data_IF_389016077171
#
_entry.id   IF_389016077171
#
_cell.length_a   1.000
_cell.length_b   1.000
_cell.length_c   1.000
_cell.angle_alpha   90.00
_cell.angle_beta   90.00
_cell.angle_gamma   90.00
#
_symmetry.space_group_name_H-M   'P 1'
#
loop_
_entity.id
_entity.type
_entity.pdbx_description
1 polymer ?
#
# COMPACT_ATOMS: atom_id res chain seq x y z
N UNK A 1 20.14 17.92 -103.34
CA UNK A 1 20.49 18.51 -101.85
C UNK A 1 19.69 17.51 -100.82
N UNK A 2 20.39 16.55 -100.27
CA UNK A 2 20.24 15.93 -99.17
C UNK A 2 20.64 16.90 -98.16
N UNK A 3 19.41 17.39 -97.24
CA UNK A 3 20.09 17.95 -95.70
C UNK A 3 19.46 16.86 -94.57
N UNK A 4 20.24 16.43 -93.58
CA UNK A 4 20.25 15.97 -92.66
C UNK A 4 19.23 16.71 -91.64
N UNK A 5 18.68 15.81 -90.68
CA UNK A 5 18.22 16.54 -89.11
C UNK A 5 18.73 15.48 -88.32
N UNK A 6 19.43 15.52 -87.05
CA UNK A 6 20.34 14.97 -86.50
C UNK A 6 18.97 14.68 -85.49
N UNK A 7 19.25 12.77 -84.96
CA UNK A 7 18.45 12.75 -83.97
C UNK A 7 19.41 12.45 -82.65
N UNK A 8 19.41 13.53 -81.99
CA UNK A 8 19.89 13.74 -79.91
C UNK A 8 19.03 13.17 -79.22
N UNK A 9 19.52 12.29 -78.75
CA UNK A 9 18.76 11.26 -77.62
C UNK A 9 19.59 11.93 -75.87
N UNK A 10 18.76 12.55 -75.43
CA UNK A 10 19.08 13.42 -74.02
C UNK A 10 18.46 12.15 -72.66
N UNK A 11 20.03 11.63 -72.69
CA UNK A 11 19.49 10.62 -71.70
C UNK A 11 19.53 11.16 -70.08
N UNK A 12 18.39 11.28 -69.57
CA UNK A 12 18.24 11.55 -67.85
C UNK A 12 18.61 10.23 -67.22
N UNK A 13 20.04 10.40 -66.67
CA UNK A 13 19.83 9.59 -65.13
C UNK A 13 19.17 10.42 -63.94
N UNK A 14 18.76 10.22 -63.46
CA UNK A 14 17.93 10.18 -61.97
C UNK A 14 18.60 9.22 -61.24
N UNK A 15 19.60 10.36 -60.53
CA UNK A 15 19.98 9.90 -59.19
C UNK A 15 19.21 9.56 -57.87
N UNK A 16 18.41 8.78 -57.39
CA UNK A 16 17.73 9.03 -56.52
C UNK A 16 18.88 8.77 -55.38
N UNK A 17 19.11 9.76 -54.32
CA UNK A 17 19.55 10.01 -53.28
C UNK A 17 18.77 9.23 -52.36
N UNK A 18 19.37 8.22 -51.91
CA UNK A 18 18.31 7.43 -50.70
C UNK A 18 19.25 7.96 -49.06
N UNK A 19 18.37 8.88 -48.40
CA UNK A 19 19.27 9.44 -47.09
C UNK A 19 18.16 8.56 -46.22
N UNK A 20 19.10 7.56 -45.38
CA UNK A 20 18.67 6.91 -44.48
C UNK A 20 18.45 7.84 -43.49
N UNK A 21 16.79 7.98 -43.20
CA UNK A 21 16.23 8.35 -42.09
C UNK A 21 15.70 7.27 -41.08
N UNK A 22 16.32 7.19 -39.90
CA UNK A 22 16.41 6.45 -38.72
C UNK A 22 15.29 6.69 -38.20
N UNK A 23 14.48 5.62 -38.70
CA UNK A 23 13.07 5.91 -37.74
C UNK A 23 13.24 5.37 -36.53
N UNK A 24 13.08 6.44 -35.85
CA UNK A 24 12.96 6.76 -33.97
C UNK A 24 11.55 5.52 -33.90
N UNK A 25 11.75 4.23 -33.78
CA UNK A 25 10.90 3.41 -33.45
C UNK A 25 9.79 4.25 -32.00
N UNK A 26 8.81 4.62 -32.62
CA UNK A 26 7.24 4.83 -31.67
C UNK A 26 7.34 3.60 -30.99
N UNK A 27 7.87 3.62 -29.39
CA UNK A 27 7.26 2.73 -28.42
C UNK A 27 5.42 2.46 -28.73
N UNK A 28 5.28 1.50 -29.45
CA UNK A 28 4.16 1.05 -29.22
C UNK A 28 3.48 0.88 -27.66
N UNK A 29 2.91 1.92 -26.79
CA UNK A 29 2.18 1.23 -26.07
C UNK A 29 1.85 0.20 -25.95
N UNK A 30 2.13 -0.65 -25.05
CA UNK A 30 1.86 -2.20 -24.83
C UNK A 30 0.11 -1.83 -23.45
N UNK A 31 -0.76 -2.72 -24.20
CA UNK A 31 -1.77 -2.50 -23.44
C UNK A 31 -1.77 -3.91 -22.20
N UNK A 32 -0.85 -4.61 -22.73
CA UNK A 32 -0.26 -5.60 -21.83
C UNK A 32 0.99 -5.04 -20.68
N UNK A 33 0.83 -5.82 -18.93
CA UNK A 33 1.81 -5.58 -18.76
C UNK A 33 3.35 -6.36 -18.91
N UNK A 34 4.40 -5.74 -19.16
CA UNK A 34 5.65 -6.83 -19.25
C UNK A 34 5.87 -6.91 -18.17
N UNK A 35 6.10 -8.25 -17.85
CA UNK A 35 6.62 -9.33 -16.88
C UNK A 35 7.10 -10.74 -16.81
N UNK A 36 8.32 -10.90 -16.47
CA UNK A 36 9.19 -12.02 -16.44
C UNK A 36 10.19 -12.17 -15.39
N UNK A 37 8.94 -13.34 -15.07
CA UNK A 37 9.34 -13.71 -13.36
C UNK A 37 10.74 -14.02 -13.21
N UNK A 38 11.72 -13.98 -13.89
CA UNK A 38 13.19 -14.24 -13.53
C UNK A 38 13.77 -12.99 -13.85
N UNK A 39 13.23 -12.03 -14.11
CA UNK A 39 13.80 -10.18 -14.68
C UNK A 39 13.65 -9.52 -13.65
N UNK A 40 12.44 -9.75 -13.24
CA UNK A 40 11.91 -8.22 -12.12
C UNK A 40 12.70 -9.12 -10.82
N UNK A 41 12.99 -7.89 -9.50
CA UNK A 41 12.84 -6.65 -9.81
C UNK A 41 13.34 -5.69 -10.98
N UNK A 42 12.48 -4.70 -11.69
CA UNK A 42 13.09 -4.07 -12.85
C UNK A 42 13.48 -2.57 -12.46
N UNK A 43 14.74 -2.26 -13.24
CA UNK A 43 15.26 -1.10 -12.57
C UNK A 43 14.33 0.51 -12.97
N UNK A 44 13.43 -0.05 -13.60
CA UNK A 44 12.67 1.28 -14.00
C UNK A 44 10.61 0.86 -13.57
N UNK A 45 10.00 1.60 -12.71
CA UNK A 45 8.72 1.08 -12.56
C UNK A 45 7.82 1.05 -14.04
N UNK A 46 8.04 2.05 -14.85
CA UNK A 46 7.33 1.83 -16.40
C UNK A 46 7.66 0.76 -17.18
N UNK A 47 9.05 -0.07 -16.76
CA UNK A 47 9.55 -1.35 -17.79
C UNK A 47 8.18 -2.30 -17.29
N UNK A 48 8.05 -2.08 -16.39
CA UNK A 48 6.31 -3.27 -16.18
C UNK A 48 5.26 -2.62 -17.03
N UNK A 49 5.23 -2.02 -17.50
CA UNK A 49 3.73 -0.74 -17.74
C UNK A 49 1.93 -1.62 -17.65
N UNK A 50 2.73 -1.23 -16.25
CA UNK A 50 1.34 -1.33 -15.38
C UNK A 50 0.64 -0.28 -15.36
N UNK A 51 0.69 0.31 -16.26
CA UNK A 51 0.13 1.75 -16.33
C UNK A 51 0.13 2.31 -17.20
N UNK A 52 -1.16 3.19 -17.81
CA UNK A 52 -0.82 3.83 -19.51
C UNK A 52 -0.98 5.02 -19.24
N UNK A 53 -0.22 5.72 -20.58
CA UNK A 53 -0.07 7.36 -20.45
C UNK A 53 0.77 7.78 -19.39
N UNK A 54 0.82 8.98 -19.02
CA UNK A 54 1.61 9.52 -17.75
C UNK A 54 1.28 8.39 -16.66
N UNK A 55 2.86 8.48 -16.22
CA UNK A 55 3.22 6.92 -15.42
C UNK A 55 2.24 7.71 -14.01
N UNK A 56 2.58 9.29 -13.36
CA UNK A 56 2.13 9.76 -12.61
C UNK A 56 0.39 10.00 -12.23
N UNK A 57 -0.55 9.40 -13.49
CA UNK A 57 -1.93 9.42 -13.28
C UNK A 57 -2.23 7.94 -11.92
N UNK A 58 -1.10 6.81 -12.60
CA UNK A 58 -1.17 5.35 -12.06
C UNK A 58 -2.59 5.24 -12.95
N UNK A 59 -3.03 5.63 -13.90
CA UNK A 59 -4.04 4.83 -15.35
C UNK A 59 -3.84 3.32 -15.37
N UNK A 60 -4.77 2.21 -14.65
CA UNK A 60 -4.16 0.77 -14.53
C UNK A 60 -4.16 0.23 -15.85
N UNK A 61 -3.06 -0.31 -16.60
CA UNK A 61 -3.38 -1.30 -18.10
C UNK A 61 -4.43 -1.84 -17.72
N UNK A 62 -4.58 -3.10 -18.46
CA UNK A 62 -5.40 -4.19 -18.91
C UNK A 62 -4.75 -4.95 -17.81
N UNK A 63 -6.14 -5.92 -17.07
CA UNK A 63 -5.83 -6.66 -15.58
C UNK A 63 -5.46 -5.90 -14.55
N UNK A 64 -4.51 -5.16 -14.60
CA UNK A 64 -4.11 -4.05 -13.04
C UNK A 64 -5.69 -3.61 -12.77
N UNK A 65 -5.89 -4.20 -11.51
CA UNK A 65 -7.49 -4.35 -10.57
C UNK A 65 -7.37 -3.25 -9.14
N UNK A 66 -7.66 -1.69 -9.42
CA UNK A 66 -7.40 -0.96 -8.07
C UNK A 66 -8.12 -1.86 -7.46
N UNK A 67 -8.04 -1.37 -5.90
CA UNK A 67 -8.44 -2.08 -4.55
C UNK A 67 -8.56 -0.99 -3.53
N UNK A 68 -9.41 -1.06 -2.36
CA UNK A 68 -9.05 -0.19 -1.19
C UNK A 68 -9.60 -1.26 -0.13
N UNK A 69 -8.76 -1.49 0.69
CA UNK A 69 -9.39 -2.03 2.15
C UNK A 69 -10.08 -1.45 2.60
N UNK A 70 -11.02 -1.68 3.40
CA UNK A 70 -12.19 -0.60 4.18
C UNK A 70 -11.58 0.26 5.44
N UNK A 71 -10.21 -0.15 5.67
CA UNK A 71 -9.96 0.58 6.75
C UNK A 71 -7.97 0.59 6.11
N UNK A 72 -7.97 2.03 5.84
CA UNK A 72 -6.16 2.25 5.14
C UNK A 72 -5.21 1.80 6.39
N UNK A 73 -4.20 1.69 6.43
CA UNK A 73 -2.67 2.28 7.71
C UNK A 73 -2.68 3.17 7.27
N UNK A 74 -2.59 4.14 8.42
CA UNK A 74 -1.65 5.40 8.92
C UNK A 74 -0.20 5.54 8.47
N UNK A 75 0.07 6.59 7.65
CA UNK A 75 1.74 6.63 7.16
C UNK A 75 1.65 8.16 7.35
N UNK A 76 1.52 8.74 7.97
CA UNK A 76 1.65 10.30 7.84
C UNK A 76 0.92 10.90 7.47
N UNK A 77 -0.47 10.34 6.80
CA UNK A 77 -1.52 11.03 6.76
C UNK A 77 -1.15 10.79 4.89
N UNK A 78 -0.09 9.93 4.26
CA UNK A 78 -0.55 9.83 3.47
C UNK A 78 -1.20 8.82 2.18
N UNK A 79 -1.70 9.36 1.49
CA UNK A 79 -2.71 8.42 0.69
C UNK A 79 -2.21 7.05 0.15
N UNK A 80 -3.13 6.66 -0.38
CA UNK A 80 -2.54 5.23 -1.07
C UNK A 80 -3.52 4.60 -2.10
N UNK A 81 -2.41 4.22 -3.51
CA UNK A 81 -3.15 3.50 -4.68
C UNK A 81 -3.13 2.69 -4.43
N UNK A 82 -4.16 1.60 -4.63
CA UNK A 82 -3.00 0.05 -4.64
C UNK A 82 -4.10 -0.62 -5.93
N UNK A 83 -2.61 -1.88 -6.05
CA UNK A 83 -3.56 -2.45 -7.67
C UNK A 83 -2.71 -4.32 -6.79
N UNK A 84 -3.57 -4.80 -8.03
CA UNK A 84 -3.61 -6.02 -7.61
C UNK A 84 -3.09 -6.66 -9.26
N UNK A 85 -1.99 -7.10 -9.81
CA UNK A 85 -2.08 -7.97 -11.38
C UNK A 85 -1.34 -9.14 -10.73
N UNK A 86 -2.12 -10.56 -11.84
CA UNK A 86 -1.77 -11.39 -12.04
C UNK A 86 -1.50 -12.53 -13.00
N UNK A 87 -0.67 -13.18 -13.53
CA UNK A 87 -0.30 -14.08 -14.86
C UNK A 87 -1.68 -14.61 -15.30
N UNK A 88 -1.87 -14.16 -16.91
CA UNK A 88 -3.05 -14.98 -17.37
C UNK A 88 -3.18 -16.21 -16.55
N UNK A 89 -4.58 -17.40 -16.54
CA UNK A 89 -4.61 -18.58 -16.31
C UNK A 89 -4.63 -18.62 -14.45
N UNK A 90 -4.13 -17.94 -13.93
CA UNK A 90 -3.68 -18.10 -12.70
C UNK A 90 -4.97 -17.54 -11.66
N UNK A 91 -5.66 -18.27 -10.46
CA UNK A 91 -6.08 -17.97 -9.44
C UNK A 91 -5.62 -18.03 -8.17
N UNK A 92 -6.10 -16.81 -7.53
CA UNK A 92 -5.90 -16.92 -6.18
C UNK A 92 -7.13 -18.24 -5.16
N UNK A 93 -7.15 -18.46 -4.09
CA UNK A 93 -8.02 -18.67 -3.42
C UNK A 93 -8.21 -18.14 -2.60
N UNK A 94 -9.24 -18.54 -1.39
CA UNK A 94 -9.97 -17.77 -0.34
C UNK A 94 -10.00 -19.08 0.58
N UNK A 95 -8.75 -18.61 1.81
CA UNK A 95 -9.12 -19.77 3.12
C UNK A 95 -10.01 -19.65 4.40
N UNK A 96 -10.05 -17.83 4.71
CA UNK A 96 -10.96 -17.49 5.92
C UNK A 96 -10.54 -16.07 5.66
N UNK A 97 -11.55 -15.73 6.23
CA UNK A 97 -11.95 -13.66 6.57
C UNK A 97 -10.67 -13.41 6.53
N UNK A 98 -9.50 -13.45 7.76
CA UNK A 98 -8.38 -12.82 8.34
C UNK A 98 -7.71 -13.25 7.54
N UNK A 99 -7.40 -14.22 6.76
CA UNK A 99 -6.35 -14.92 6.48
C UNK A 99 -5.95 -14.18 4.43
N UNK A 100 -4.64 -13.74 4.55
CA UNK A 100 -4.65 -12.97 3.16
C UNK A 100 -4.65 -14.01 2.20
N UNK A 101 -5.58 -13.36 1.09
CA UNK A 101 -5.86 -14.71 0.00
C UNK A 101 -4.56 -15.04 -0.48
N UNK A 102 -4.39 -16.44 -0.67
CA UNK A 102 -3.42 -17.54 -0.87
C UNK A 102 -3.53 -16.98 -2.93
N UNK A 103 -2.49 -16.43 -2.74
CA UNK A 103 -2.23 -15.85 -3.89
C UNK A 103 -0.80 -16.92 -4.87
N UNK A 104 -0.91 -16.99 -6.65
CA UNK A 104 0.05 -17.96 -7.03
C UNK A 104 1.19 -17.21 -7.22
N UNK A 105 2.08 -17.94 -7.89
CA UNK A 105 3.23 -17.33 -8.25
C UNK A 105 3.29 -16.48 -9.80
N UNK A 106 3.80 -15.30 -9.83
CA UNK A 106 3.96 -14.06 -10.51
C UNK A 106 2.65 -13.18 -10.06
N UNK A 107 2.09 -13.14 -8.89
CA UNK A 107 1.19 -12.05 -8.29
C UNK A 107 2.38 -10.64 -8.19
N UNK A 108 1.33 -9.83 -8.34
CA UNK A 108 2.30 -8.84 -7.99
C UNK A 108 1.19 -7.62 -7.48
N UNK A 109 1.09 -7.24 -6.17
CA UNK A 109 0.75 -6.17 -5.68
C UNK A 109 1.31 -4.93 -5.68
N UNK A 110 0.74 -3.74 -5.58
CA UNK A 110 1.04 -2.74 -5.91
C UNK A 110 0.67 -1.57 -5.16
N UNK A 111 1.28 -0.89 -4.00
CA UNK A 111 1.12 0.61 -3.51
C UNK A 111 1.82 1.81 -3.87
N UNK A 112 1.16 2.62 -4.32
CA UNK A 112 1.60 3.91 -4.32
C UNK A 112 1.25 4.88 -3.44
N UNK A 113 2.07 6.03 -3.00
CA UNK A 113 2.16 6.48 -1.78
C UNK A 113 2.55 8.06 -2.29
N UNK A 114 1.29 8.64 -1.87
CA UNK A 114 1.18 10.22 -2.18
C UNK A 114 0.47 11.50 -1.64
N UNK A 115 0.47 12.72 -2.17
CA UNK A 115 -0.03 13.39 -1.41
C UNK A 115 -0.47 14.58 -2.34
N UNK A 116 -1.70 15.52 -1.91
CA UNK A 116 -2.23 15.93 -3.30
C UNK A 116 -1.96 17.42 -2.34
N UNK A 117 -1.96 17.80 -1.57
CA UNK A 117 -1.95 19.06 -0.99
C UNK A 117 -0.07 19.40 -0.48
N UNK A 118 0.42 18.97 -0.87
CA UNK A 118 2.42 19.63 -1.37
C UNK A 118 1.88 20.94 -1.27
N UNK A 119 2.69 21.86 -0.36
CA UNK A 119 2.44 23.20 -0.81
C UNK A 119 3.68 23.42 -1.48
N UNK A 120 3.99 24.62 -1.78
CA UNK A 120 2.80 26.10 -1.42
C UNK A 120 1.38 26.16 -2.57
N UNK A 121 2.01 25.05 -3.51
CA UNK A 121 0.83 25.08 -4.94
C UNK A 121 -0.23 24.21 -4.48
N UNK A 122 -0.38 23.44 -3.53
CA UNK A 122 -1.67 21.92 -3.24
C UNK A 122 -1.09 20.92 -4.59
N UNK A 123 -0.11 20.82 -5.03
CA UNK A 123 0.39 20.00 -5.78
C UNK A 123 0.40 18.12 -5.67
N UNK A 124 -0.37 17.65 -6.36
CA UNK A 124 -0.27 16.07 -5.77
C UNK A 124 0.84 15.61 -5.79
N UNK A 125 2.18 14.88 -5.41
CA UNK A 125 3.08 14.29 -5.73
C UNK A 125 3.16 12.95 -4.72
N UNK A 126 3.53 12.19 -5.44
CA UNK A 126 3.61 10.41 -5.55
C UNK A 126 5.25 10.55 -5.23
N UNK A 127 5.68 9.72 -3.94
CA UNK A 127 6.98 9.67 -3.23
C UNK A 127 7.55 8.17 -3.61
N UNK A 128 6.66 7.14 -3.46
CA UNK A 128 7.25 6.18 -3.58
C UNK A 128 5.84 5.19 -4.14
N UNK A 129 6.59 3.89 -4.43
CA UNK A 129 5.72 2.95 -5.19
C UNK A 129 6.41 1.49 -4.46
N UNK A 130 5.55 0.69 -3.95
CA UNK A 130 5.82 -0.41 -3.42
C UNK A 130 5.32 -1.69 -4.14
N UNK A 131 6.30 -2.80 -4.94
CA UNK A 131 6.09 -3.81 -5.14
C UNK A 131 5.96 -4.58 -4.27
N UNK A 132 5.20 -5.87 -4.22
CA UNK A 132 5.39 -7.24 -3.57
C UNK A 132 5.18 -7.85 -4.83
N UNK A 133 5.94 -8.71 -4.72
CA UNK A 133 6.05 -9.92 -6.08
C UNK A 133 5.93 -11.24 -5.35
N UNK A 134 5.40 -12.42 -5.75
CA UNK A 134 5.10 -13.75 -4.97
C UNK A 134 6.33 -14.44 -6.38
N UNK A 135 7.40 -15.17 -5.65
CA UNK A 135 8.03 -15.57 -6.41
C UNK A 135 7.67 -17.35 -5.93
N UNK A 136 8.49 -17.95 -6.66
CA UNK A 136 8.21 -19.25 -6.24
C UNK A 136 8.97 -19.76 -4.92
N UNK A 137 10.07 -18.82 -4.65
CA UNK A 137 10.56 -18.93 -3.20
C UNK A 137 9.97 -18.20 -2.37
N UNK A 138 8.65 -17.02 -2.26
CA UNK A 138 8.38 -16.14 -1.47
C UNK A 138 8.04 -15.06 -2.20
N UNK A 139 7.68 -14.37 -1.13
CA UNK A 139 7.67 -12.71 -1.61
C UNK A 139 8.64 -12.06 -1.41
N UNK A 140 8.72 -11.25 -2.43
CA UNK A 140 9.73 -9.88 -1.95
C UNK A 140 9.07 -8.83 -2.71
N UNK A 141 10.41 -8.27 -1.94
CA UNK A 141 9.72 -6.42 -1.75
C UNK A 141 10.73 -5.96 -2.97
N UNK A 142 9.99 -4.71 -3.73
CA UNK A 142 10.76 -3.93 -4.60
C UNK A 142 10.29 -2.46 -3.95
N UNK A 143 10.79 -1.43 -3.73
CA UNK A 143 10.90 -0.02 -3.48
C UNK A 143 11.35 0.44 -4.56
N UNK A 144 10.37 1.26 -5.19
CA UNK A 144 10.85 2.98 -6.09
C UNK A 144 10.09 3.92 -5.81
N UNK A 145 11.55 4.75 -5.70
CA UNK A 145 11.41 6.61 -5.34
C UNK A 145 10.79 6.87 -6.71
N UNK A 146 10.33 7.93 -6.79
CA UNK A 146 9.81 8.56 -7.64
C UNK A 146 10.51 10.22 -7.74
N UNK A 147 10.84 10.64 -8.91
CA UNK A 147 11.94 11.59 -9.32
C UNK A 147 10.90 13.03 -9.17
N UNK A 148 11.49 14.34 -9.03
CA UNK A 148 10.91 15.05 -8.82
C UNK A 148 9.73 15.89 -9.43
N UNK A 149 10.36 15.42 -11.21
CA UNK A 149 9.52 15.97 -11.93
C UNK A 149 8.46 14.19 -12.60
N UNK A 150 8.39 13.83 -11.51
CA UNK A 150 6.53 12.89 -11.77
C UNK A 150 6.74 12.25 -12.70
N UNK A 151 7.79 11.86 -13.57
CA UNK A 151 7.83 11.04 -14.68
C UNK A 151 8.27 9.32 -14.86
N UNK A 152 9.27 9.12 -13.53
CA UNK A 152 9.28 7.84 -13.29
C UNK A 152 9.56 7.69 -12.02
N UNK A 153 9.50 6.06 -11.32
CA UNK A 153 10.33 5.50 -10.04
C UNK A 153 11.34 5.19 -10.70
N UNK A 154 12.51 4.64 -9.93
CA UNK A 154 13.28 4.12 -9.80
C UNK A 154 13.56 2.75 -8.73
N UNK A 155 13.86 2.00 -9.02
CA UNK A 155 13.93 0.69 -7.81
C UNK A 155 15.26 1.05 -7.07
N UNK A 156 15.18 1.39 -5.86
CA UNK A 156 16.47 1.64 -4.73
C UNK A 156 16.37 0.61 -4.33
N UNK A 157 18.42 -0.24 -4.12
CA UNK A 157 18.72 -1.17 -3.46
C UNK A 157 19.94 -0.90 -2.87
N UNK A 158 20.98 -2.07 -2.11
CA UNK A 158 22.06 -1.83 -2.11
C UNK A 158 22.50 -1.38 -0.61
N UNK A 159 23.84 -0.79 -0.95
CA UNK A 159 24.36 0.15 0.44
C UNK A 159 23.45 1.49 0.68
N UNK A 160 22.99 1.40 -0.37
CA UNK A 160 22.16 3.80 -0.49
C UNK A 160 21.12 3.31 0.30
N UNK A 161 20.99 2.25 0.66
CA UNK A 161 19.04 1.98 1.07
C UNK A 161 19.00 1.46 2.36
N UNK A 162 20.10 0.57 2.71
CA UNK A 162 20.50 0.23 3.99
C UNK A 162 19.06 0.56 5.10
N UNK A 163 19.64 1.77 5.14
CA UNK A 163 18.88 2.65 6.56
C UNK A 163 18.07 2.93 6.19
N UNK A 164 17.05 2.98 4.59
CA UNK A 164 16.01 3.45 3.97
C UNK A 164 16.46 4.80 3.51
N UNK A 165 15.28 5.47 3.37
CA UNK A 165 15.36 7.10 3.08
C UNK A 165 14.17 8.13 3.77
N UNK A 166 14.40 9.30 3.64
CA UNK A 166 13.46 10.21 4.18
C UNK A 166 13.50 11.59 3.14
N UNK A 167 12.17 12.10 2.88
CA UNK A 167 11.90 13.71 2.07
C UNK A 167 11.16 13.90 3.05
N UNK A 168 11.74 15.53 2.89
CA UNK A 168 11.32 16.76 3.72
C UNK A 168 10.08 16.71 3.08
N UNK A 169 8.46 17.34 3.75
CA UNK A 169 7.62 17.08 3.06
C UNK A 169 6.65 18.43 3.76
N UNK A 170 6.21 19.61 3.02
CA UNK A 170 4.96 20.26 3.64
C UNK A 170 4.13 20.10 2.99
N UNK A 171 3.10 19.84 3.58
CA UNK A 171 1.29 19.53 3.08
C UNK A 171 0.72 19.82 4.22
N UNK A 172 -0.71 20.03 3.93
CA UNK A 172 -2.05 20.86 4.42
C UNK A 172 -2.95 19.46 4.46
N UNK A 173 -3.19 18.93 5.82
CA UNK A 173 -3.97 17.58 6.25
C UNK A 173 -5.61 18.39 5.88
N UNK A 174 -6.65 17.79 6.21
CA UNK A 174 -7.89 17.83 5.84
C UNK A 174 -8.36 19.07 6.56
N UNK A 175 -8.11 19.47 8.28
CA UNK A 175 -8.21 20.48 8.87
C UNK A 175 -7.87 21.76 8.32
N UNK A 176 -6.74 21.67 7.20
CA UNK A 176 -6.24 23.14 7.00
C UNK A 176 -4.80 23.32 7.56
N UNK A 177 -4.74 22.51 8.53
CA UNK A 177 -2.92 22.45 8.89
C UNK A 177 -2.48 22.03 8.37
N UNK A 178 -1.15 23.07 8.36
CA UNK A 178 0.04 23.14 7.41
C UNK A 178 0.70 22.37 8.34
N UNK A 179 1.60 21.00 7.96
CA UNK A 179 2.55 19.74 8.22
C UNK A 179 3.41 20.13 7.64
N UNK A 180 4.94 19.95 8.12
CA UNK A 180 6.26 19.63 7.87
C UNK A 180 6.60 18.33 8.45
N UNK A 181 6.86 17.10 7.68
CA UNK A 181 7.58 15.69 7.65
C UNK A 181 8.63 15.89 7.39
N UNK A 182 9.43 14.67 7.96
CA UNK A 182 10.07 14.00 7.37
C UNK A 182 9.87 12.94 6.79
N UNK A 183 9.13 12.54 5.68
CA UNK A 183 8.41 11.18 5.34
C UNK A 183 9.28 10.21 5.20
N UNK A 184 9.00 9.03 6.00
CA UNK A 184 9.96 8.11 5.98
C UNK A 184 9.58 7.00 4.68
N UNK A 185 10.82 6.72 4.19
CA UNK A 185 10.48 5.81 3.00
C UNK A 185 11.55 4.26 3.84
N UNK A 186 11.13 3.49 4.38
CA UNK A 186 11.36 2.90 4.98
C UNK A 186 12.82 1.72 4.17
N UNK A 187 13.45 1.01 4.72
CA UNK A 187 14.54 -0.28 3.93
C UNK A 187 13.97 -1.12 3.98
N UNK A 188 14.40 -2.50 3.25
CA UNK A 188 13.90 -3.99 3.31
C UNK A 188 13.83 -4.66 4.46
N UNK A 189 14.91 -4.14 5.25
CA UNK A 189 14.66 -4.63 7.13
C UNK A 189 13.37 -4.17 7.70
N UNK A 190 13.10 -2.55 7.59
CA UNK A 190 11.59 -2.45 7.86
C UNK A 190 10.74 -2.55 7.47
N UNK A 191 10.53 -3.02 5.84
CA UNK A 191 9.33 -3.72 5.22
C UNK A 191 9.58 -5.28 5.54
N UNK A 192 10.64 -6.03 5.70
CA UNK A 192 10.17 -7.31 6.54
C UNK A 192 10.11 -7.35 8.01
N UNK A 193 10.34 -6.15 9.14
CA UNK A 193 9.74 -6.05 10.20
C UNK A 193 8.21 -5.81 10.48
N UNK A 194 7.59 -5.53 9.20
CA UNK A 194 6.41 -5.15 9.40
C UNK A 194 5.51 -6.28 8.97
N UNK A 195 6.76 -6.97 7.49
CA UNK A 195 5.57 -7.83 6.53
C UNK A 195 6.62 -9.20 6.66
N UNK A 196 6.16 -9.64 7.95
CA UNK A 196 6.64 -11.09 8.36
C UNK A 196 5.82 -11.99 9.40
N UNK A 197 5.63 -12.84 8.85
CA UNK A 197 5.17 -14.08 10.08
C UNK A 197 5.43 -15.21 10.00
N UNK A 198 5.99 -15.91 11.10
CA UNK A 198 6.71 -17.32 10.70
C UNK A 198 8.06 -16.80 10.05
N UNK A 199 8.62 -16.00 10.11
CA UNK A 199 10.17 -15.77 9.62
C UNK A 199 10.01 -16.01 8.17
N UNK A 200 8.52 -15.57 7.45
CA UNK A 200 8.09 -15.39 6.30
C UNK A 200 7.86 -14.09 5.71
N UNK A 201 8.33 -13.57 4.65
CA UNK A 201 7.66 -12.56 3.66
C UNK A 201 5.79 -12.62 3.69
N UNK A 202 5.43 -11.87 4.01
CA UNK A 202 3.57 -12.17 3.46
C UNK A 202 3.24 -10.26 3.13
N UNK A 203 2.10 -10.21 2.51
CA UNK A 203 1.66 -9.59 2.49
C UNK A 203 0.46 -8.90 3.49
N UNK A 204 0.33 -7.31 3.58
CA UNK A 204 -0.41 -6.89 4.77
C UNK A 204 -1.36 -6.24 4.38
N UNK A 205 -2.96 -6.42 4.27
CA UNK A 205 -4.32 -5.93 3.94
C UNK A 205 -5.14 -6.50 3.32
N UNK A 206 -4.52 -7.57 2.22
CA UNK A 206 -5.32 -8.34 1.04
C UNK A 206 -5.95 -9.43 2.05
N UNK A 207 -6.77 -9.40 2.70
CA UNK A 207 -7.95 -10.05 3.29
C UNK A 207 -8.71 -9.81 3.03
N UNK A 208 -9.91 -10.94 2.68
CA UNK A 208 -10.84 -11.39 2.43
C UNK A 208 -11.96 -9.94 2.96
N UNK A 209 -12.00 -9.83 4.68
CA UNK A 209 -12.77 -9.42 6.02
C UNK A 209 -12.18 -7.99 5.39
N UNK A 210 -11.30 -7.49 4.43
CA UNK A 210 -10.82 -6.61 4.27
C UNK A 210 -11.65 -5.87 3.12
N UNK A 211 -11.00 -6.68 1.66
CA UNK A 211 -11.97 -6.26 0.40
C UNK A 211 -13.42 -6.69 0.26
N UNK A 212 -13.96 -7.19 1.43
CA UNK A 212 -15.50 -7.54 0.99
C UNK A 212 -16.44 -5.85 1.34
N UNK A 213 -16.27 -4.66 0.41
CA UNK A 213 -16.04 -3.46 0.33
C UNK A 213 -17.15 -3.77 -0.77
N UNK A 214 -17.37 -2.09 -1.16
CA UNK A 214 -17.79 -2.09 -2.87
C UNK A 214 -16.59 -0.79 -3.03
N UNK A 215 -16.06 -0.87 -4.38
CA UNK A 215 -15.09 0.23 -4.77
C UNK A 215 -16.15 1.00 -6.42
N UNK A 216 -15.68 1.79 -6.69
CA UNK A 216 -16.25 2.36 -8.04
C UNK A 216 -15.72 2.12 -9.09
N UNK A 217 -15.68 1.19 -9.80
CA UNK A 217 -15.29 0.78 -11.13
C UNK A 217 -15.75 1.50 -12.05
N UNK A 218 -14.37 1.99 -12.99
CA UNK A 218 -15.42 2.29 -14.64
C UNK A 218 -16.73 2.00 -14.80
N UNK A 219 -16.84 0.75 -14.85
CA UNK A 219 -17.99 -0.33 -15.47
C UNK A 219 -19.10 -0.34 -13.92
N UNK A 220 -19.26 0.83 -12.79
CA UNK A 220 -20.12 0.80 -11.88
C UNK A 220 -19.83 0.15 -10.20
N UNK A 221 -19.93 0.88 -9.28
CA UNK A 221 -19.85 0.44 -8.44
C UNK A 221 -19.94 -1.36 -8.15
N UNK A 222 -18.96 -2.40 -7.77
CA UNK A 222 -18.79 -3.46 -7.57
C UNK A 222 -18.26 -3.74 -5.98
N UNK A 223 -18.46 -4.98 -5.80
CA UNK A 223 -17.77 -5.78 -4.54
C UNK A 223 -16.32 -6.07 -5.25
N UNK A 224 -15.60 -5.94 -4.25
CA UNK A 224 -13.58 -6.23 -4.94
C UNK A 224 -13.81 -7.64 -5.02
N UNK A 225 -14.46 -8.35 -3.94
CA UNK A 225 -13.64 -10.09 -4.00
C UNK A 225 -14.39 -10.50 -5.61
N UNK A 226 -15.63 -9.89 -5.90
CA UNK A 226 -16.78 -10.22 -6.62
C UNK A 226 -16.39 -9.82 -7.89
N UNK A 227 -15.03 -8.46 -8.13
CA UNK A 227 -14.68 -8.09 -9.19
C UNK A 227 -13.25 -9.06 -9.80
N UNK A 228 -12.53 -9.43 -8.21
CA UNK A 228 -11.43 -10.11 -8.46
C UNK A 228 -12.08 -11.69 -9.36
N UNK A 229 -13.28 -12.17 -8.75
CA UNK A 229 -14.04 -13.27 -9.62
C UNK A 229 -13.75 -13.25 -10.90
N UNK A 230 -15.19 -12.20 -11.47
CA UNK A 230 -15.29 -11.25 -12.56
C UNK A 230 -14.06 -11.44 -13.61
N UNK A 231 -12.96 -10.75 -13.03
CA UNK A 231 -11.54 -10.51 -13.71
C UNK A 231 -10.49 -12.47 -14.14
N UNK A 232 -11.27 -13.08 -13.23
CA UNK A 232 -10.61 -14.53 -13.38
C UNK A 232 -9.37 -14.38 -12.21
N UNK A 233 -9.31 -13.66 -11.36
CA UNK A 233 -8.11 -13.55 -10.45
C UNK A 233 -8.27 -14.44 -8.81
N UNK A 234 -9.96 -14.42 -8.73
CA UNK A 234 -9.98 -15.22 -7.67
C UNK A 234 -10.86 -16.43 -7.70
N UNK A 235 -10.77 -17.49 -7.36
CA UNK A 235 -11.52 -18.81 -7.64
C UNK A 235 -13.09 -18.88 -7.38
N UNK A 236 -13.69 -18.65 -6.12
CA UNK A 236 -14.62 -18.37 -5.17
C UNK A 236 -14.52 -17.83 -3.67
N UNK A 237 -15.50 -17.38 -3.47
CA UNK A 237 -15.52 -16.85 -1.98
C UNK A 237 -16.79 -17.05 -1.66
N UNK A 238 -16.94 -17.16 -0.06
CA UNK A 238 -18.38 -17.47 0.51
C UNK A 238 -19.14 -16.42 0.78
N UNK A 239 -20.68 -16.97 0.71
CA UNK A 239 -21.48 -15.76 0.66
C UNK A 239 -21.60 -14.94 1.83
N UNK A 240 -20.99 -15.25 3.12
CA UNK A 240 -20.68 -14.30 4.31
C UNK A 240 -19.48 -14.20 4.33
N UNK A 241 -19.03 -13.39 4.75
CA UNK A 241 -17.38 -12.71 5.13
C UNK A 241 -17.88 -12.04 6.42
N UNK A 242 -17.31 -12.09 7.76
CA UNK A 242 -16.87 -11.26 8.97
C UNK A 242 -15.66 -10.24 8.23
N UNK A 243 -16.32 -9.13 7.71
CA UNK A 243 -15.81 -8.07 7.73
C UNK A 243 -15.47 -6.69 8.46
N UNK A 244 -14.27 -5.89 8.24
CA UNK A 244 -13.63 -4.85 8.76
C UNK A 244 -15.24 -3.68 8.07
N UNK A 245 -14.65 -2.40 8.81
CA UNK A 245 -15.45 -1.50 8.57
C UNK A 245 -14.25 -0.30 8.03
N UNK A 246 -14.95 0.57 7.65
CA UNK A 246 -14.16 2.03 7.43
C UNK A 246 -14.22 2.37 9.21
N UNK A 247 -13.01 2.66 9.08
CA UNK A 247 -12.76 3.25 11.17
C UNK A 247 -13.23 4.71 10.87
N UNK A 248 -12.68 5.24 9.52
CA UNK A 248 -13.56 6.99 9.77
C UNK A 248 -15.12 7.01 9.34
N UNK A 249 -15.72 5.90 9.08
CA UNK A 249 -17.48 5.69 8.94
C UNK A 249 -18.29 5.72 10.36
N UNK A 250 -18.16 7.28 10.91
CA UNK A 250 -19.02 7.54 12.20
C UNK A 250 -20.39 6.97 12.33
N UNK A 251 -20.77 6.46 11.27
CA UNK A 251 -22.28 5.93 11.17
C UNK A 251 -22.65 4.48 11.88
N UNK A 252 -21.09 3.60 12.32
CA UNK A 252 -20.66 2.55 12.52
C UNK A 252 -20.29 2.81 13.93
N UNK A 253 -20.62 1.74 15.27
CA UNK A 253 -20.64 1.69 16.50
C UNK A 253 -18.74 1.96 16.70
N UNK A 254 -18.30 2.49 17.62
CA UNK A 254 -17.24 2.85 18.25
C UNK A 254 -16.09 1.46 18.10
N UNK A 255 -17.00 0.63 18.66
CA UNK A 255 -15.87 -0.40 18.55
C UNK A 255 -15.61 -1.24 17.57
N UNK A 256 -16.61 -1.44 16.84
CA UNK A 256 -16.24 -2.09 15.29
C UNK A 256 -14.94 -1.67 14.69
N UNK A 257 -15.24 -0.28 14.91
CA UNK A 257 -14.54 1.25 13.96
C UNK A 257 -12.91 0.89 14.76
N UNK A 258 -12.75 0.56 16.05
CA UNK A 258 -11.85 0.46 16.50
C UNK A 258 -10.97 -0.61 16.10
N UNK A 259 -11.38 -1.73 15.68
CA UNK A 259 -10.95 -3.33 16.29
C UNK A 259 -10.93 -3.21 14.67
N UNK A 260 -11.36 -2.47 13.35
CA UNK A 260 -11.40 -1.99 12.23
C UNK A 260 -9.71 -1.64 11.97
N UNK A 261 -10.02 -0.18 12.91
CA UNK A 261 -8.08 0.57 13.18
C UNK A 261 -7.28 -0.37 13.47
N UNK A 262 -7.33 -1.40 14.53
CA UNK A 262 -6.41 -2.32 15.28
C UNK A 262 -6.23 -2.93 14.11
N UNK A 263 -7.17 -3.68 13.66
CA UNK A 263 -6.51 -4.91 12.38
C UNK A 263 -5.57 -4.41 11.53
N UNK A 264 -6.19 -3.51 10.88
CA UNK A 264 -4.48 -2.91 9.76
C UNK A 264 -3.64 -2.20 10.22
N UNK A 265 -3.47 -1.38 11.00
CA UNK A 265 -2.48 -0.39 11.64
C UNK A 265 -1.84 -1.37 12.48
N UNK A 266 -2.02 -2.13 13.64
CA UNK A 266 -1.41 -3.20 14.41
C UNK A 266 -1.24 -4.13 14.51
N UNK A 267 -2.56 -5.05 13.96
CA UNK A 267 -2.45 -6.59 14.39
C UNK A 267 -1.22 -7.65 13.15
N UNK A 268 -0.74 -6.93 12.22
CA UNK A 268 0.15 -7.39 11.43
C UNK A 268 1.46 -8.01 12.43
N UNK A 269 2.12 -6.61 13.50
CA UNK A 269 3.32 -6.97 14.40
C UNK A 269 2.72 -7.73 15.79
N UNK A 270 1.15 -7.05 15.76
CA UNK A 270 0.68 -7.86 17.48
C UNK A 270 -0.12 -9.18 16.81
N UNK A 271 -0.13 -10.20 16.45
CA UNK A 271 0.37 -11.33 16.30
C UNK A 271 0.93 -12.77 16.72
N UNK A 272 0.59 -13.64 16.42
CA UNK A 272 1.03 -14.84 17.07
C UNK A 272 2.32 -14.99 15.63
N UNK A 273 3.82 -15.01 16.45
CA UNK A 273 4.72 -15.54 15.77
C UNK A 273 4.91 -14.28 14.29
N UNK A 274 4.47 -12.72 15.29
CA UNK A 274 4.87 -11.59 14.27
C UNK A 274 6.00 -10.73 15.09
N UNK A 275 6.52 -9.86 14.67
CA UNK A 275 7.36 -8.92 15.69
C UNK A 275 7.59 -8.95 17.11
N UNK A 276 5.93 -8.31 17.40
CA UNK A 276 5.70 -7.94 18.63
C UNK A 276 4.70 -9.64 19.21
N UNK A 277 5.00 -10.31 18.94
CA UNK A 277 4.23 -11.65 19.68
C UNK A 277 4.41 -11.92 20.64
N UNK A 278 5.72 -11.66 21.23
CA UNK A 278 6.26 -11.72 23.16
C UNK A 278 5.60 -10.61 23.50
N UNK A 279 4.26 -10.13 23.30
CA UNK A 279 3.53 -8.51 23.91
C UNK A 279 2.08 -9.53 23.91
N UNK A 280 1.36 -9.19 25.46
CA UNK A 280 0.27 -9.76 25.90
C UNK A 280 -0.74 -9.15 24.75
N UNK A 281 -0.21 -8.95 23.87
CA UNK A 281 -1.93 -8.12 23.22
C UNK A 281 -1.75 -8.76 21.45
N UNK A 282 -3.40 -9.00 21.31
CA UNK A 282 -3.73 -10.24 20.08
C UNK A 282 -4.77 -8.93 19.46
N UNK A 283 -4.10 -8.28 18.15
CA UNK A 283 -4.87 -7.07 17.89
C UNK A 283 -5.63 -7.57 16.25
N UNK A 284 -5.63 -8.58 15.70
CA UNK A 284 -6.60 -9.45 14.80
C UNK A 284 -8.12 -8.81 14.74
N UNK A 285 -8.79 -8.70 13.84
CA UNK A 285 -9.66 -8.10 13.93
C UNK A 285 -10.86 -9.23 14.20
N UNK A 286 -10.42 -10.86 13.73
CA UNK A 286 -11.25 -11.87 14.77
C UNK A 286 -11.15 -12.11 16.28
N UNK A 287 -9.92 -11.75 16.83
CA UNK A 287 -9.49 -11.76 18.04
C UNK A 287 -9.94 -10.55 18.91
N UNK A 288 -10.15 -9.47 18.77
CA UNK A 288 -10.33 -8.05 19.20
C UNK A 288 -11.89 -8.07 19.69
N UNK A 289 -12.69 -9.33 19.68
CA UNK A 289 -13.98 -9.50 20.14
C UNK A 289 -13.46 -9.94 21.94
N UNK A 290 -12.62 -10.09 21.73
CA UNK A 290 -11.50 -10.48 23.42
C UNK A 290 -11.22 -8.75 24.13
N UNK A 291 -11.51 -8.65 24.94
CA UNK A 291 -11.05 -7.41 25.52
C UNK A 291 -9.71 -7.17 26.37
N UNK A 292 -9.16 -8.93 27.07
CA UNK A 292 -7.83 -9.05 27.28
C UNK A 292 -7.14 -9.00 26.20
N UNK A 293 -7.06 -9.90 24.94
CA UNK A 293 -6.45 -9.25 23.43
C UNK A 293 -6.16 -7.76 23.22
N UNK A 294 -7.08 -7.06 23.84
CA UNK A 294 -6.90 -5.59 23.29
C UNK A 294 -5.76 -4.67 24.68
N UNK A 295 -5.66 -5.60 25.65
CA UNK A 295 -4.71 -4.82 26.52
C UNK A 295 -5.93 -4.56 28.11
N UNK A 296 -7.44 -4.97 27.55
CA UNK A 296 -8.12 -4.46 28.57
C UNK A 296 -7.54 -5.14 30.34
N UNK A 297 -7.40 -4.14 31.34
CA UNK A 297 -6.76 -4.51 32.41
C UNK A 297 -5.64 -5.43 32.15
N UNK A 298 -4.78 -5.65 31.46
CA UNK A 298 -3.87 -6.08 31.06
C UNK A 298 -2.65 -5.26 31.77
N UNK A 299 -1.50 -5.87 32.56
CA UNK A 299 -0.24 -5.03 33.01
C UNK A 299 0.69 -4.68 31.83
N UNK A 300 1.42 -3.79 31.83
CA UNK A 300 2.16 -3.55 30.40
C UNK A 300 3.48 -4.09 30.90
N UNK A 301 4.12 -4.50 30.14
CA UNK A 301 5.34 -4.88 30.43
C UNK A 301 6.64 -3.19 30.47
N UNK A 302 5.81 -2.87 29.52
CA UNK A 302 6.73 -1.43 29.78
C UNK A 302 5.84 -0.50 30.85
N UNK A 303 5.46 -0.15 31.57
CA UNK A 303 4.90 0.72 32.44
C UNK A 303 5.62 2.08 31.93
N UNK A 304 4.87 3.17 31.62
CA UNK A 304 5.22 4.29 31.47
C UNK A 304 5.00 5.48 32.72
N UNK A 305 5.33 4.79 34.08
CA UNK A 305 5.23 6.13 35.31
C UNK A 305 4.13 4.87 36.06
N UNK A 306 4.58 5.55 37.36
CA UNK A 306 3.33 5.38 38.43
C UNK A 306 1.87 5.17 38.13
N UNK A 307 1.56 5.56 37.36
CA UNK A 307 -0.31 5.86 36.86
C UNK A 307 -0.40 5.38 35.41
N UNK A 308 0.55 4.58 34.65
CA UNK A 308 0.33 4.04 33.07
C UNK A 308 1.27 2.66 33.39
N UNK A 309 0.40 2.20 34.27
CA UNK A 309 0.61 0.49 34.26
C UNK A 309 -0.09 -0.72 33.53
N UNK A 310 -1.16 -0.05 33.42
CA UNK A 310 -2.13 -0.90 32.30
C UNK A 310 -1.88 -0.89 30.79
N UNK A 311 -2.01 -1.61 30.17
CA UNK A 311 -2.28 -1.54 28.29
C UNK A 311 -3.27 -0.76 27.98
N UNK A 312 -4.50 -1.42 28.66
CA UNK A 312 -5.90 -0.46 28.71
C UNK A 312 -6.13 -0.23 30.12
N UNK A 313 -6.48 0.87 30.84
CA UNK A 313 -7.81 1.04 32.11
C UNK A 313 -8.66 1.48 31.49
N UNK A 314 -9.82 0.67 31.99
CA UNK A 314 -11.02 0.76 31.61
C UNK A 314 -11.71 2.71 31.93
N UNK A 315 -12.24 3.49 30.97
CA UNK A 315 -13.00 4.48 31.45
C UNK A 315 -11.64 5.76 31.61
N UNK A 316 -10.67 5.30 31.78
CA UNK A 316 -9.44 6.71 31.81
C UNK A 316 -8.07 6.15 31.01
N UNK A 317 -8.44 6.77 29.39
CA UNK A 317 -7.48 6.28 28.45
C UNK A 317 -6.11 7.13 28.87
N UNK A 318 -6.35 8.39 30.06
CA UNK A 318 -5.00 9.08 30.79
C UNK A 318 -4.37 7.99 31.42
N UNK A 319 -4.42 6.56 31.78
CA UNK A 319 -4.39 6.14 32.19
C UNK A 319 -3.86 3.94 31.42
N UNK A 320 -4.10 4.50 30.71
CA UNK A 320 -3.75 3.25 29.72
C UNK A 320 -2.17 3.69 28.75
N UNK A 321 -1.86 2.67 28.93
CA UNK A 321 -0.06 2.88 27.98
C UNK A 321 -0.28 3.19 26.54
N UNK A 322 -1.37 2.27 26.29
CA UNK A 322 -1.29 2.01 24.76
C UNK A 322 -1.97 3.86 23.94
N UNK A 323 -2.65 4.32 24.84
CA UNK A 323 -3.49 5.27 24.60
C UNK A 323 -1.90 6.32 24.54
N UNK A 324 -1.32 6.44 25.81
CA UNK A 324 -0.05 7.09 25.69
C UNK A 324 0.96 6.59 24.34
N UNK A 325 1.29 5.61 24.49
CA UNK A 325 2.11 5.12 22.94
C UNK A 325 1.89 5.73 21.52
N UNK A 326 0.01 5.75 21.54
CA UNK A 326 -0.54 6.26 20.36
C UNK A 326 -0.21 7.71 20.13
N UNK A 327 -0.17 8.13 21.36
CA UNK A 327 -0.10 9.91 20.62
C UNK A 327 1.58 10.48 21.34
N UNK A 328 2.62 9.35 21.14
CA UNK A 328 3.48 9.82 21.62
C UNK A 328 4.18 9.63 19.93
N UNK A 329 5.40 11.12 19.91
CA UNK A 329 6.47 10.57 18.31
C UNK A 329 7.98 10.65 19.02
N UNK A 330 8.09 10.48 20.12
CA UNK A 330 9.36 9.98 20.72
C UNK A 330 9.60 8.27 20.29
N UNK A 331 10.78 8.29 19.99
CA UNK A 331 10.56 6.85 19.19
C UNK A 331 10.80 5.76 19.42
N UNK A 332 11.25 6.13 21.27
CA UNK A 332 11.02 4.99 22.22
C UNK A 332 9.86 5.01 23.03
N UNK A 333 9.13 5.53 22.47
CA UNK A 333 7.82 5.57 23.12
C UNK A 333 6.60 5.25 22.41
N UNK A 334 6.30 6.05 21.11
CA UNK A 334 5.55 5.44 19.96
C UNK A 334 5.51 4.48 19.30
N UNK A 335 3.62 4.33 19.25
CA UNK A 335 3.29 3.22 18.38
C UNK A 335 2.56 3.51 17.21
N UNK A 336 2.48 3.23 16.10
CA UNK A 336 3.24 1.93 15.23
C UNK A 336 5.16 2.70 15.69
N UNK A 337 5.67 1.55 16.00
CA UNK A 337 7.42 2.17 15.61
C UNK A 337 8.07 2.49 14.39
N UNK A 338 6.95 1.80 13.60
CA UNK A 338 7.75 1.99 11.82
C UNK A 338 6.62 3.03 11.38
N UNK A 339 6.50 3.31 10.39
CA UNK A 339 5.80 3.84 8.94
C UNK A 339 5.09 5.27 9.77
N UNK A 340 5.74 5.78 10.55
CA UNK A 340 4.86 7.09 11.18
C UNK A 340 6.33 7.94 11.73
N UNK A 341 5.72 9.09 11.82
CA UNK A 341 6.95 10.71 12.18
C UNK A 341 5.76 11.21 13.07
N UNK A 342 4.20 11.20 12.67
CA UNK A 342 3.39 12.18 13.39
C UNK A 342 2.20 11.57 14.11
N UNK A 343 1.39 12.08 15.28
CA UNK A 343 0.35 11.58 15.35
C UNK A 343 -0.47 11.35 14.49
N UNK A 344 -1.60 10.13 14.53
CA UNK A 344 -2.76 9.82 13.73
C UNK A 344 -4.04 10.57 14.97
N UNK A 345 -4.25 11.53 14.41
CA UNK A 345 -4.78 12.56 14.91
C UNK A 345 -6.27 11.69 15.43
N UNK A 346 -6.81 11.38 14.57
CA UNK A 346 -8.20 10.55 14.20
C UNK A 346 -8.17 9.33 15.01
N UNK A 347 -7.37 8.40 14.73
CA UNK A 347 -7.39 7.25 15.28
C UNK A 347 -6.69 7.02 16.58
N UNK A 348 -5.74 8.31 17.25
CA UNK A 348 -6.00 8.84 18.73
C UNK A 348 -7.33 8.84 19.40
N UNK A 349 -7.89 9.74 18.75
CA UNK A 349 -9.32 10.25 19.52
C UNK A 349 -10.23 9.25 19.13
N UNK A 350 -10.29 7.95 18.05
CA UNK A 350 -11.07 6.79 18.36
C UNK A 350 -10.75 5.82 19.52
N UNK A 351 -9.45 5.50 19.70
CA UNK A 351 -8.99 5.08 20.86
C UNK A 351 -9.67 5.31 22.34
N UNK A 352 -9.55 7.04 22.40
CA UNK A 352 -9.71 7.60 23.70
C UNK A 352 -11.10 7.35 23.57
N UNK A 353 -11.87 7.34 22.96
CA UNK A 353 -13.55 6.98 23.10
C UNK A 353 -14.28 5.84 23.28
N UNK A 354 -13.59 4.78 22.88
CA UNK A 354 -13.54 3.08 22.93
C UNK A 354 -12.98 3.26 24.67
N UNK A 355 -11.91 3.58 24.93
CA UNK A 355 -11.14 2.94 25.87
C UNK A 355 -12.36 4.12 27.39
N UNK A 356 -12.85 5.01 26.96
CA UNK A 356 -13.82 6.04 28.30
C UNK A 356 -15.14 5.28 27.87
N UNK A 357 -15.79 4.69 27.17
CA UNK A 357 -16.47 4.37 26.86
C UNK A 357 -16.55 2.59 27.84
N UNK A 358 -15.28 2.14 28.33
CA UNK A 358 -15.45 0.95 28.76
C UNK A 358 -15.76 0.94 30.29
N UNK A 359 -16.22 0.44 31.00
CA UNK A 359 -16.65 0.63 32.33
C UNK A 359 -16.62 -0.63 33.45
N UNK A 360 -15.97 -1.62 32.69
CA UNK A 360 -15.45 -2.50 33.45
C UNK A 360 -14.48 -2.60 34.75
N UNK A 361 -14.83 -3.02 35.96
CA UNK A 361 -14.16 -3.21 36.85
C UNK A 361 -12.88 -4.09 36.64
N UNK A 362 -11.09 -4.05 36.89
CA UNK A 362 -10.28 -4.86 36.82
C UNK A 362 -10.29 -5.30 38.02
N UNK A 363 -9.88 -6.92 37.76
CA UNK A 363 -9.91 -7.72 39.00
C UNK A 363 -8.15 -7.44 39.72
#
# INVERSE_FOLDING_TARGET
MRKNYFLSLIFLLMLFSCKDEKMEGVEVESSFVNFEINAVPYAKLSTYAFFTGELKNLTPSSKVIPYEPASSLFTDYALKKRFIWMPQGVKATYDADDKTLNFPVGTVLIKSFYYNTVQPNNTTKILETRLMIRKSTGWIFAEYMWNDEQTEANLVTGTDFTSGSSKNLTFKKENNEVMNIDYRIPSESECYACHKLDNKPVPIGVKPQNLNTTYNYEGGVKNQLQKLVNEGYLLSYPSNIVSTVNYKDTSKPVDIRLRSYLDINCAHCHQQNARCDYRAIRLSFSQTTNLTNMGVCVLADEPQGPSLEKIITPGNHNKSVMSFRLNSVDESNRMPLLGRTIVHDEGVELLKQWINSLNQNCP
#
